data_IF_616996306054
#
_entry.id   IF_616996306054
#
_cell.length_a   1.000
_cell.length_b   1.000
_cell.length_c   1.000
_cell.angle_alpha   90.00
_cell.angle_beta   90.00
_cell.angle_gamma   90.00
#
_symmetry.space_group_name_H-M   'P 1'
#
loop_
_entity.id
_entity.type
_entity.pdbx_description
1 polymer ?
#
# COMPACT_ATOMS: atom_id res chain seq x y z
N UNK A 1 -3.15 -7.51 9.63
CA UNK A 1 -3.68 -8.31 10.59
C UNK A 1 -2.31 -8.64 11.50
N UNK A 2 -1.57 -9.69 11.09
CA UNK A 2 -0.47 -10.16 12.02
C UNK A 2 0.47 -9.01 12.67
N UNK A 3 0.64 -8.22 11.29
CA UNK A 3 1.59 -6.76 11.74
C UNK A 3 0.66 -6.06 12.95
N UNK A 4 -0.39 -5.77 12.21
CA UNK A 4 -0.78 -4.97 13.00
C UNK A 4 -1.04 -5.26 14.92
N UNK A 5 -1.23 -6.55 15.22
CA UNK A 5 -0.81 -7.58 16.44
C UNK A 5 -0.15 -7.25 16.70
N UNK A 6 1.45 -8.05 15.98
CA UNK A 6 2.98 -7.42 16.44
C UNK A 6 3.03 -6.17 16.76
N UNK A 7 2.86 -5.17 15.73
CA UNK A 7 3.26 -3.36 16.20
C UNK A 7 2.18 -2.75 16.87
N UNK A 8 1.09 -2.65 16.88
CA UNK A 8 -0.06 -2.20 17.42
C UNK A 8 -1.27 -2.98 17.91
N UNK A 9 -1.22 -3.96 18.70
CA UNK A 9 -2.09 -4.73 19.39
C UNK A 9 -2.88 -4.13 20.35
N UNK A 10 -1.85 -2.90 21.01
CA UNK A 10 -3.09 -1.71 22.14
C UNK A 10 -3.47 -1.19 21.53
N UNK A 11 -3.41 -0.58 20.38
CA UNK A 11 -3.88 0.48 20.00
C UNK A 11 -4.90 0.92 20.13
N UNK A 12 -6.60 1.83 20.30
CA UNK A 12 -7.73 2.12 20.11
C UNK A 12 -8.73 2.14 19.17
N UNK A 13 -9.18 1.22 19.03
CA UNK A 13 -10.08 1.22 17.70
C UNK A 13 -10.73 2.11 17.09
N UNK A 14 -10.71 1.87 16.04
CA UNK A 14 -11.96 3.51 15.58
C UNK A 14 -13.60 2.68 15.53
N UNK A 15 -14.06 3.60 16.49
CA UNK A 15 -15.30 3.02 16.76
C UNK A 15 -16.56 3.97 15.86
N UNK A 16 -17.63 4.21 15.54
CA UNK A 16 -18.51 5.15 14.41
C UNK A 16 -19.81 4.61 15.09
N UNK A 17 -20.54 5.85 14.61
CA UNK A 17 -21.88 5.21 15.40
C UNK A 17 -22.80 5.50 13.77
N UNK A 18 -23.29 4.51 13.47
CA UNK A 18 -24.18 5.13 12.11
C UNK A 18 -25.73 4.58 12.68
N UNK A 19 -26.77 5.33 11.85
CA UNK A 19 -28.21 5.04 12.64
C UNK A 19 -28.70 4.43 13.66
N UNK A 20 -27.52 5.23 15.09
CA UNK A 20 -27.94 4.66 16.07
C UNK A 20 -27.15 3.53 16.47
N UNK A 21 -26.50 2.52 15.83
CA UNK A 21 -25.45 1.27 16.25
C UNK A 21 -24.46 1.82 15.96
N UNK A 22 -23.38 1.59 16.93
CA UNK A 22 -22.23 1.55 17.16
C UNK A 22 -21.34 0.19 16.56
N UNK A 23 -20.74 0.86 15.07
CA UNK A 23 -19.79 0.02 13.93
C UNK A 23 -18.43 0.16 14.63
N UNK A 24 -17.59 -0.69 14.32
CA UNK A 24 -16.17 -0.85 14.65
C UNK A 24 -15.53 -1.57 13.21
N UNK A 25 -14.58 -0.47 12.58
CA UNK A 25 -13.26 -1.05 12.15
C UNK A 25 -12.47 -1.94 12.32
N UNK A 26 -11.63 -2.90 11.64
CA UNK A 26 -10.11 -3.42 12.07
C UNK A 26 -8.98 -2.32 11.96
N UNK A 27 -9.47 -1.44 12.31
CA UNK A 27 -8.03 -0.03 12.42
C UNK A 27 -8.07 0.61 13.61
N UNK A 28 -6.92 1.21 13.94
CA UNK A 28 -6.66 1.50 15.64
C UNK A 28 -5.27 2.76 15.44
N UNK A 29 -5.93 3.70 16.09
CA UNK A 29 -4.88 4.93 16.30
C UNK A 29 -3.29 4.09 15.88
N UNK A 30 -2.47 5.16 15.34
CA UNK A 30 -1.21 4.78 14.81
C UNK A 30 -1.13 3.62 13.83
N UNK A 31 -2.43 3.42 13.66
CA UNK A 31 -1.74 2.16 11.98
C UNK A 31 -1.86 3.29 10.78
N UNK A 32 -0.91 2.52 10.00
CA UNK A 32 -0.72 2.79 9.10
C UNK A 32 -1.71 2.40 7.84
N UNK A 33 -2.30 3.53 7.10
CA UNK A 33 -3.66 3.55 5.99
C UNK A 33 -3.19 3.47 4.80
N UNK A 34 -3.36 2.67 4.23
CA UNK A 34 -3.52 2.53 2.13
C UNK A 34 -4.56 3.39 1.95
N UNK A 35 -4.68 3.88 1.21
CA UNK A 35 -6.52 4.03 0.22
C UNK A 35 -6.36 3.83 -0.83
N UNK A 36 -7.56 3.21 -1.09
CA UNK A 36 -7.67 2.20 -2.72
C UNK A 36 -8.40 2.70 -3.59
N UNK A 37 -9.06 4.44 -2.84
CA UNK A 37 -9.39 4.90 -3.71
C UNK A 37 -9.11 6.38 -3.82
N UNK A 38 -9.80 7.36 -5.00
CA UNK A 38 -9.52 8.59 -5.33
C UNK A 38 -10.16 9.40 -4.35
N UNK A 39 -9.92 10.25 -3.57
CA UNK A 39 -10.58 11.83 -2.98
C UNK A 39 -9.44 12.90 -3.58
N UNK A 40 -9.78 13.43 -4.79
CA UNK A 40 -9.17 14.50 -5.15
C UNK A 40 -9.65 15.82 -4.45
N UNK A 41 -10.31 15.76 -3.90
CA UNK A 41 -11.39 17.11 -2.81
C UNK A 41 -10.55 16.76 -1.32
N UNK A 42 -9.97 15.57 -1.16
CA UNK A 42 -9.08 15.58 0.18
C UNK A 42 -7.89 15.35 -0.13
N UNK A 43 -7.40 15.53 -1.30
CA UNK A 43 -5.63 14.78 -1.65
C UNK A 43 -5.32 13.67 -1.94
N UNK A 44 -6.40 12.60 -1.54
CA UNK A 44 -6.19 11.08 -1.67
C UNK A 44 -5.97 10.93 -2.80
N UNK A 45 -5.20 10.02 -3.27
CA UNK A 45 -4.93 9.23 -4.61
C UNK A 45 -5.15 7.46 -4.16
N UNK A 46 -5.33 6.69 -5.26
CA UNK A 46 -4.90 5.48 -4.70
C UNK A 46 -3.84 5.13 -4.86
N UNK A 47 -3.38 4.52 -4.02
CA UNK A 47 -2.04 4.27 -3.76
C UNK A 47 -1.52 4.92 -2.37
N UNK A 48 -2.07 5.98 -2.08
CA UNK A 48 -1.44 7.02 -1.04
C UNK A 48 -1.62 6.16 0.33
N UNK A 49 -0.50 7.18 0.92
CA UNK A 49 -0.22 6.56 2.57
C UNK A 49 -0.67 7.23 3.55
N UNK A 50 -0.86 7.10 4.78
CA UNK A 50 -0.52 7.73 5.73
C UNK A 50 -1.23 6.86 7.40
N UNK A 51 -1.31 7.75 8.29
CA UNK A 51 -1.72 6.90 9.76
C UNK A 51 -2.37 7.72 10.10
N UNK A 52 -2.98 6.69 10.76
CA UNK A 52 -4.37 7.27 11.64
C UNK A 52 -4.73 7.62 12.89
N UNK A 53 -4.31 9.01 13.02
CA UNK A 53 -3.81 9.92 14.13
C UNK A 53 -4.94 10.46 15.04
N UNK A 54 -6.38 10.35 14.95
CA UNK A 54 -7.31 10.09 15.60
C UNK A 54 -8.22 9.42 15.59
N UNK A 55 -8.78 9.06 16.68
CA UNK A 55 -10.44 7.63 16.51
C UNK A 55 -11.36 8.18 17.39
N UNK A 56 -11.19 9.67 17.74
CA UNK A 56 -12.11 10.01 18.15
C UNK A 56 -13.18 11.19 17.06
N UNK A 57 -14.24 10.71 17.43
CA UNK A 57 -15.50 11.33 16.52
C UNK A 57 -15.68 12.74 16.66
N UNK A 58 -15.85 13.47 15.51
CA UNK A 58 -16.45 14.84 16.02
C UNK A 58 -17.07 15.59 14.78
N UNK A 59 -18.58 15.64 15.20
CA UNK A 59 -19.60 15.87 13.85
C UNK A 59 -19.50 14.72 13.13
N UNK A 60 -19.35 14.64 11.76
CA UNK A 60 -19.41 13.82 10.72
C UNK A 60 -18.25 13.25 10.31
N UNK A 61 -17.39 13.06 11.15
CA UNK A 61 -15.53 12.58 11.12
C UNK A 61 -15.73 11.97 12.35
N UNK A 62 -15.09 9.95 11.99
CA UNK A 62 -14.90 9.30 12.57
C UNK A 62 -13.32 9.46 13.45
N UNK A 63 -12.74 10.37 12.64
CA UNK A 63 -11.24 10.58 13.50
C UNK A 63 -10.54 11.60 11.96
N UNK A 64 -9.12 11.25 12.15
CA UNK A 64 -8.02 12.09 11.07
C UNK A 64 -7.21 11.19 10.95
N UNK A 65 -6.76 10.86 9.40
CA UNK A 65 -5.63 10.67 8.89
C UNK A 65 -4.54 12.03 8.85
N UNK A 66 -3.31 11.34 8.74
CA UNK A 66 -2.14 12.25 8.35
C UNK A 66 -1.58 11.78 7.30
N UNK A 67 -1.70 12.33 6.24
CA UNK A 67 -1.00 11.41 5.34
C UNK A 67 0.32 12.08 5.09
N UNK A 68 0.68 11.13 4.02
CA UNK A 68 2.93 11.01 4.06
C UNK A 68 2.94 12.20 3.57
N UNK A 69 2.17 13.18 2.75
CA UNK A 69 2.60 14.39 2.65
C UNK A 69 2.03 15.23 3.27
N UNK A 70 1.90 15.05 4.58
CA UNK A 70 1.54 15.90 6.24
C UNK A 70 0.00 16.28 6.04
N UNK A 71 -0.38 16.01 5.16
CA UNK A 71 -1.73 16.50 5.40
C UNK A 71 -3.09 15.70 5.71
N UNK A 72 -3.76 16.50 6.54
CA UNK A 72 -4.86 15.87 7.80
C UNK A 72 -6.20 15.70 7.10
N UNK A 73 -6.41 14.53 7.19
CA UNK A 73 -7.57 14.24 5.77
C UNK A 73 -8.96 13.98 7.35
N UNK A 74 -9.84 14.12 8.04
CA UNK A 74 -10.74 13.81 8.36
C UNK A 74 -11.65 12.54 7.71
N UNK A 75 -11.48 11.36 8.55
CA UNK A 75 -12.19 10.88 8.28
C UNK A 75 -13.72 10.33 8.58
N UNK A 76 -14.28 10.77 6.84
CA UNK A 76 -15.81 10.76 7.10
C UNK A 76 -16.30 9.71 6.45
N UNK A 77 -17.34 9.07 6.31
CA UNK A 77 -17.93 7.59 5.77
C UNK A 77 -17.11 7.42 4.24
N UNK A 78 -17.26 8.19 3.10
CA UNK A 78 -16.48 8.05 2.41
C UNK A 78 -15.11 7.92 2.20
N UNK A 79 -14.50 8.48 3.19
CA UNK A 79 -13.04 8.05 3.37
C UNK A 79 -12.58 7.04 3.93
N UNK A 80 -13.31 6.28 5.03
CA UNK A 80 -12.95 5.14 5.77
C UNK A 80 -13.73 4.34 5.15
N UNK A 81 -14.71 4.37 3.47
CA UNK A 81 -15.22 2.85 2.49
C UNK A 81 -13.80 2.67 1.96
N UNK A 82 -12.72 3.54 1.42
CA UNK A 82 -11.64 3.64 0.79
C UNK A 82 -10.32 3.19 1.85
N UNK A 83 -10.30 2.74 3.27
CA UNK A 83 -9.06 2.86 4.14
C UNK A 83 -8.87 1.60 4.23
N UNK A 84 -7.78 1.07 4.40
CA UNK A 84 -7.56 -0.34 4.51
C UNK A 84 -5.79 0.00 5.02
N UNK A 85 -5.18 -1.49 5.84
CA UNK A 85 -4.53 -1.49 6.65
C UNK A 85 -2.97 -1.60 5.72
N UNK A 86 -2.11 -0.30 6.19
CA UNK A 86 -1.27 0.11 5.17
C UNK A 86 0.20 -0.54 5.50
N UNK A 87 0.21 -1.72 6.43
CA UNK A 87 1.76 -2.67 6.77
C UNK A 87 2.29 -3.36 5.80
N UNK A 88 1.39 -3.73 4.80
CA UNK A 88 2.16 -4.29 3.22
C UNK A 88 1.27 -3.98 2.50
N UNK A 89 2.32 -3.46 1.54
CA UNK A 89 1.62 -2.86 -0.03
C UNK A 89 2.10 -3.98 -0.96
N UNK A 90 1.30 -3.93 -2.10
CA UNK A 90 1.44 -4.13 -3.10
C UNK A 90 2.88 -3.64 -4.59
N UNK A 91 3.34 -4.25 -5.23
CA UNK A 91 4.92 -3.70 -5.51
C UNK A 91 4.11 -2.31 -6.95
N UNK A 92 2.58 -2.84 -7.13
CA UNK A 92 2.17 -1.77 -7.74
C UNK A 92 1.35 -0.73 -7.25
N UNK A 93 1.41 -0.75 -6.26
CA UNK A 93 0.64 0.50 -5.12
C UNK A 93 2.15 1.55 -4.63
N UNK A 94 3.19 0.76 -4.59
CA UNK A 94 4.61 1.37 -4.46
C UNK A 94 4.97 1.75 -5.45
N UNK A 95 4.59 1.89 -6.72
CA UNK A 95 5.13 2.94 -7.98
C UNK A 95 5.14 4.18 -7.87
N UNK A 96 6.19 4.87 -8.48
CA UNK A 96 6.90 6.05 -8.35
C UNK A 96 6.90 6.77 -6.62
N UNK A 97 6.95 5.77 -5.42
CA UNK A 97 7.15 5.95 -3.60
C UNK A 97 8.31 5.37 -4.00
N UNK A 98 9.41 6.20 -2.95
CA UNK A 98 10.46 5.41 -2.09
C UNK A 98 10.45 5.33 -0.72
N UNK A 99 11.49 4.46 -0.66
CA UNK A 99 11.64 3.84 0.88
C UNK A 99 12.93 3.99 1.44
N UNK A 100 13.59 4.57 2.63
CA UNK A 100 14.78 4.71 2.91
C UNK A 100 15.14 2.64 3.13
N UNK A 101 14.14 2.13 4.09
CA UNK A 101 14.44 0.80 3.62
C UNK A 101 13.54 -0.17 3.51
N UNK A 102 13.31 -1.18 2.49
CA UNK A 102 12.53 -2.19 2.36
C UNK A 102 12.58 -3.00 2.77
N UNK A 103 11.57 -4.18 2.75
CA UNK A 103 11.78 -5.39 3.02
C UNK A 103 10.48 -6.56 1.79
N UNK A 104 11.03 -7.02 0.85
CA UNK A 104 10.10 -7.95 0.33
C UNK A 104 10.47 -9.26 0.42
N UNK A 105 8.72 -9.67 0.86
CA UNK A 105 8.38 -10.54 0.62
C UNK A 105 8.39 -11.66 -0.98
N UNK A 106 9.73 -11.70 -1.06
CA UNK A 106 9.57 -12.93 -2.51
C UNK A 106 8.80 -14.54 -2.67
N UNK A 107 8.35 -14.51 -3.46
CA UNK A 107 7.78 -15.62 -3.79
C UNK A 107 7.72 -15.85 -5.41
N UNK A 108 8.00 -16.72 -6.01
CA UNK A 108 7.92 -16.98 -7.27
C UNK A 108 6.67 -17.56 -7.60
N UNK A 109 5.89 -16.77 -8.61
CA UNK A 109 4.30 -16.76 -9.44
C UNK A 109 4.50 -16.40 -10.57
N UNK A 110 3.24 -16.33 -10.91
CA UNK A 110 3.35 -15.46 -12.65
C UNK A 110 3.09 -14.10 -12.57
N UNK A 111 2.99 -13.30 -11.49
CA UNK A 111 3.71 -12.07 -11.65
C UNK A 111 5.53 -11.52 -11.62
N UNK A 112 5.65 -12.50 -10.70
CA UNK A 112 7.04 -11.86 -10.09
C UNK A 112 7.92 -12.78 -11.24
N UNK A 113 8.66 -11.58 -11.82
CA UNK A 113 9.56 -11.92 -12.68
C UNK A 113 11.07 -11.11 -12.52
N UNK A 114 12.38 -10.88 -13.47
CA UNK A 114 13.04 -10.11 -13.36
C UNK A 114 12.96 -8.62 -13.41
N UNK A 115 11.49 -8.20 -14.06
CA UNK A 115 11.76 -6.87 -14.16
C UNK A 115 10.71 -6.43 -13.24
N UNK A 116 9.98 -7.49 -12.43
CA UNK A 116 9.37 -6.86 -10.68
C UNK A 116 10.21 -7.01 -9.58
N UNK A 117 11.25 -7.99 -9.62
CA UNK A 117 11.96 -7.40 -8.80
C UNK A 117 13.25 -6.48 -8.69
N UNK A 118 13.20 -6.30 -10.17
CA UNK A 118 14.05 -4.61 -10.16
C UNK A 118 13.70 -3.92 -9.80
N UNK A 119 12.07 -3.35 -10.35
CA UNK A 119 10.98 -2.74 -10.03
C UNK A 119 10.95 -2.51 -8.32
N UNK A 120 11.07 -3.55 -7.42
CA UNK A 120 10.68 -3.67 -6.19
C UNK A 120 12.21 -3.47 -6.05
N UNK A 121 13.45 -3.87 -6.02
CA UNK A 121 14.79 -3.21 -5.58
C UNK A 121 14.91 -1.25 -5.34
N UNK A 122 14.30 -0.68 -6.79
CA UNK A 122 14.39 0.43 -7.35
C UNK A 122 13.57 1.26 -5.86
N UNK A 123 12.46 0.70 -5.69
CA UNK A 123 12.18 1.02 -4.46
C UNK A 123 12.71 1.89 -2.85
N UNK A 124 14.15 1.20 -3.15
CA UNK A 124 14.94 1.58 -1.46
C UNK A 124 15.69 2.53 -1.89
N UNK A 125 16.03 3.17 -1.16
CA UNK A 125 16.83 4.69 -1.43
C UNK A 125 18.33 4.08 -0.43
N UNK A 126 18.39 3.18 0.20
CA UNK A 126 19.32 2.75 1.50
C UNK A 126 19.37 1.07 1.69
N UNK A 127 18.17 0.73 1.86
CA UNK A 127 18.82 -0.60 2.46
C UNK A 127 17.40 -1.68 1.87
N UNK A 128 18.01 -2.93 2.17
CA UNK A 128 16.90 -4.23 1.32
C UNK A 128 16.96 -4.97 1.59
N UNK A 129 16.21 -6.13 2.32
CA UNK A 129 15.55 -7.23 2.64
C UNK A 129 15.03 -8.14 1.78
N UNK A 130 15.36 -8.87 1.59
CA UNK A 130 15.23 -9.75 0.29
C UNK A 130 14.23 -11.14 1.39
N UNK A 131 13.21 -11.72 1.60
CA UNK A 131 12.84 -12.81 2.28
C UNK A 131 12.05 -13.58 1.34
N UNK A 132 12.57 -14.74 1.19
CA UNK A 132 11.88 -15.55 0.27
C UNK A 132 12.79 -16.82 0.36
N UNK A 133 12.16 -17.88 -0.64
CA UNK A 133 13.35 -19.16 -1.08
C UNK A 133 14.78 -19.30 -1.73
N UNK A 134 15.75 -19.04 -1.46
CA UNK A 134 17.01 -19.13 -2.84
C UNK A 134 16.85 -19.85 -3.95
N UNK A 135 15.73 -20.62 -4.22
CA UNK A 135 15.29 -21.65 -4.86
C UNK A 135 14.81 -20.65 -6.12
N UNK A 136 13.55 -19.60 -5.61
CA UNK A 136 13.09 -18.69 -6.19
C UNK A 136 13.86 -17.47 -6.49
N UNK A 137 14.48 -16.56 -6.05
CA UNK A 137 15.47 -15.94 -6.26
C UNK A 137 16.49 -16.49 -7.15
N UNK A 138 17.08 -17.33 -7.70
CA UNK A 138 17.30 -18.26 -8.27
C UNK A 138 16.71 -18.15 -9.48
N UNK A 139 15.34 -18.63 -10.03
CA UNK A 139 14.66 -18.70 -10.94
C UNK A 139 14.17 -17.80 -11.86
N UNK A 140 14.10 -16.49 -10.72
CA UNK A 140 13.18 -15.00 -11.05
C UNK A 140 14.44 -14.82 -11.71
N UNK A 141 15.56 -14.95 -11.16
CA UNK A 141 17.05 -13.91 -11.68
C UNK A 141 17.23 -14.47 -12.95
N UNK A 142 17.31 -15.50 -13.12
CA UNK A 142 17.67 -16.51 -14.20
C UNK A 142 16.76 -15.96 -15.85
N UNK A 143 15.52 -16.21 -15.50
CA UNK A 143 14.29 -16.12 -16.50
C UNK A 143 14.63 -14.74 -17.33
N UNK A 144 14.63 -14.97 -18.51
CA UNK A 144 14.24 -13.37 -19.19
C UNK A 144 12.82 -12.70 -18.87
N UNK A 145 12.69 -11.18 -18.76
CA UNK A 145 11.53 -10.88 -18.32
C UNK A 145 10.63 -10.56 -19.36
N UNK A 146 9.39 -10.87 -19.07
CA UNK A 146 8.17 -11.07 -19.36
C UNK A 146 7.99 -9.64 -20.52
N UNK A 147 8.33 -8.57 -19.82
CA UNK A 147 8.38 -7.25 -20.45
C UNK A 147 8.65 -7.64 -22.11
N UNK A 148 9.44 -8.26 -22.02
CA UNK A 148 10.52 -8.76 -23.72
C UNK A 148 9.51 -9.60 -24.50
N UNK A 149 8.77 -10.08 -23.85
CA UNK A 149 7.15 -10.64 -24.74
C UNK A 149 6.05 -9.89 -24.93
N UNK A 150 5.81 -8.47 -24.81
CA UNK A 150 5.01 -8.10 -24.94
C UNK A 150 4.65 -7.96 -26.65
N UNK A 151 3.18 -8.59 -26.57
CA UNK A 151 2.50 -8.31 -27.92
C UNK A 151 2.58 -7.10 -28.20
N UNK A 152 2.85 -5.99 -29.21
CA UNK A 152 2.58 -4.97 -29.77
C UNK A 152 3.26 -4.40 -31.07
N UNK A 153 1.88 -3.92 -32.01
CA UNK A 153 2.81 -3.52 -33.49
C UNK A 153 3.19 -2.21 -32.97
N UNK A 154 3.58 -1.72 -31.80
CA UNK A 154 3.78 0.07 -31.81
C UNK A 154 5.63 -0.11 -32.93
N UNK A 155 6.20 -1.15 -32.20
CA UNK A 155 7.54 -0.93 -33.57
C UNK A 155 7.47 -1.48 -35.08
N UNK A 156 6.62 -1.72 -35.23
CA UNK A 156 5.94 -2.14 -36.67
C UNK A 156 5.58 -0.18 -37.32
N UNK A 157 5.10 0.29 -36.56
CA UNK A 157 4.38 1.03 -36.88
C UNK A 157 5.29 2.05 -36.95
N UNK A 158 6.28 2.71 -36.15
CA UNK A 158 7.43 3.43 -36.12
C UNK A 158 8.41 3.32 -37.58
N UNK A 159 8.25 1.79 -38.20
CA UNK A 159 9.25 1.82 -39.49
C UNK A 159 8.73 1.68 -40.65
N UNK A 160 7.61 2.71 -40.15
CA UNK A 160 6.70 3.61 -41.52
C UNK A 160 7.37 4.70 -41.70
#
# INVERSE_FOLDING_TARGET
KLTQEAVNHSGSRLEFEMNGELFFQHLRLNDSILFTQNHYDKGIQNGSLGALTSVVASGESYGEVTLDTGDKVKVTQAVLDCMELGYAITLHKAQGSQFPRIIIALQKGKIVDRAWLYTAITRAESEIHIVGAEADLKTITAAPSHSNMRNSYLVDLLKR
#
